data_IF_097558180869
#
_entry.id   IF_097558180869
#
_cell.length_a   1.000
_cell.length_b   1.000
_cell.length_c   1.000
_cell.angle_alpha   90.00
_cell.angle_beta   90.00
_cell.angle_gamma   90.00
#
_symmetry.space_group_name_H-M   'P 1'
#
loop_
_entity.id
_entity.type
_entity.pdbx_description
1 polymer ?
#
# COMPACT_ATOMS: atom_id res chain seq x y z
N UNK A 1 -3.42 -45.72 2.15
CA UNK A 1 -3.93 -44.28 2.47
C UNK A 1 -4.55 -44.36 3.38
N UNK A 2 -5.61 -44.84 3.79
CA UNK A 2 -6.36 -45.14 5.25
C UNK A 2 -5.85 -45.43 6.35
N UNK A 3 -4.39 -46.04 6.61
CA UNK A 3 -3.77 -46.36 8.15
C UNK A 3 -3.00 -44.98 8.41
N UNK A 4 -2.66 -44.52 7.03
CA UNK A 4 -2.01 -42.41 6.62
C UNK A 4 -2.72 -41.63 7.40
N UNK A 5 -3.81 -41.49 7.12
CA UNK A 5 -4.98 -40.77 7.17
C UNK A 5 -5.51 -40.94 8.69
N UNK A 6 -5.66 -42.26 9.18
CA UNK A 6 -5.80 -42.77 10.60
C UNK A 6 -4.82 -41.86 11.19
N UNK A 7 -3.41 -42.34 11.28
CA UNK A 7 -2.24 -42.00 11.56
C UNK A 7 -2.49 -40.42 12.32
N UNK A 8 -2.50 -40.00 10.47
CA UNK A 8 -2.52 -38.17 10.90
C UNK A 8 -3.46 -37.74 11.68
N UNK A 9 -4.75 -38.11 11.90
CA UNK A 9 -6.39 -38.16 12.27
C UNK A 9 -5.44 -38.28 13.99
N UNK A 10 -5.18 -39.43 14.22
CA UNK A 10 -5.00 -39.34 15.68
C UNK A 10 -3.67 -38.14 16.12
N UNK A 11 -3.14 -38.17 14.95
CA UNK A 11 -1.73 -36.94 15.70
C UNK A 11 -2.33 -35.46 15.73
N UNK A 12 -3.03 -35.42 14.49
CA UNK A 12 -4.14 -33.51 14.90
C UNK A 12 -4.78 -33.96 16.10
N UNK A 13 -5.18 -34.80 16.53
CA UNK A 13 -5.97 -34.75 17.91
C UNK A 13 -5.24 -34.56 19.22
N UNK A 14 -3.73 -34.62 18.74
CA UNK A 14 -3.37 -34.44 20.21
C UNK A 14 -2.84 -33.32 20.29
N UNK A 15 -3.02 -32.67 21.73
CA UNK A 15 -2.94 -31.36 22.03
C UNK A 15 -0.86 -31.31 22.04
N UNK A 16 -0.57 -31.92 21.89
CA UNK A 16 1.09 -31.27 20.89
C UNK A 16 1.35 -30.55 19.85
N UNK A 17 1.91 -29.19 19.81
CA UNK A 17 2.18 -28.55 18.52
C UNK A 17 2.77 -29.03 17.68
N UNK A 18 4.04 -29.75 17.69
CA UNK A 18 5.03 -30.29 16.91
C UNK A 18 4.49 -31.39 16.33
N UNK A 19 3.39 -32.17 16.79
CA UNK A 19 3.02 -33.51 16.64
C UNK A 19 1.87 -32.72 15.57
N UNK A 20 0.65 -32.04 16.11
CA UNK A 20 -0.09 -31.46 15.32
C UNK A 20 0.81 -30.69 14.14
N UNK A 21 1.65 -30.10 13.93
CA UNK A 21 2.02 -29.37 13.12
C UNK A 21 2.77 -30.11 11.62
N UNK A 22 3.42 -31.16 12.52
CA UNK A 22 4.08 -32.29 11.50
C UNK A 22 3.11 -32.90 10.72
N UNK A 23 1.44 -33.28 11.67
CA UNK A 23 0.57 -34.23 10.93
C UNK A 23 -0.06 -33.25 9.99
N UNK A 24 0.07 -31.81 9.67
CA UNK A 24 -0.68 -30.89 9.10
C UNK A 24 -0.09 -30.71 7.70
N UNK A 25 1.75 -30.87 7.92
CA UNK A 25 2.79 -30.54 6.66
C UNK A 25 2.49 -31.96 6.04
N UNK A 26 2.56 -33.07 6.77
CA UNK A 26 2.38 -34.09 5.83
C UNK A 26 0.93 -34.43 5.10
N UNK A 27 -0.48 -33.81 5.69
CA UNK A 27 -1.22 -33.99 5.12
C UNK A 27 -1.19 -32.74 3.54
N UNK A 28 -1.00 -31.75 3.95
CA UNK A 28 -0.55 -30.75 2.72
C UNK A 28 0.78 -31.17 1.40
N UNK A 29 1.28 -32.13 2.32
CA UNK A 29 2.26 -32.67 1.11
C UNK A 29 1.56 -34.03 0.67
N UNK A 30 1.00 -34.88 0.86
CA UNK A 30 -0.01 -35.53 0.24
C UNK A 30 -1.12 -34.83 -0.30
N UNK A 31 -2.07 -34.02 -0.52
CA UNK A 31 -2.57 -33.05 -1.21
C UNK A 31 -1.74 -31.97 -2.68
N UNK A 32 -0.99 -31.98 -2.28
CA UNK A 32 0.70 -31.51 -3.35
C UNK A 32 0.69 -32.82 -3.96
N UNK A 33 0.95 -33.89 -3.76
CA UNK A 33 1.28 -34.94 -4.40
C UNK A 33 -0.08 -35.52 -5.33
N UNK A 34 -1.39 -34.98 -5.09
CA UNK A 34 -2.23 -34.89 -5.53
C UNK A 34 -3.40 -35.98 -5.42
N UNK A 35 -2.88 -36.11 -3.74
CA UNK A 35 -3.66 -37.76 -2.88
C UNK A 35 -5.04 -37.00 -2.47
N UNK A 36 -6.05 -37.57 -2.24
CA UNK A 36 -6.99 -36.94 -2.12
C UNK A 36 -7.00 -37.32 0.08
N UNK A 37 -6.94 -35.94 0.58
CA UNK A 37 -7.43 -35.90 1.72
C UNK A 37 -8.36 -35.18 2.76
N UNK A 38 -9.67 -35.31 2.08
CA UNK A 38 -10.17 -34.77 2.03
C UNK A 38 -11.19 -35.20 3.40
N UNK A 39 -10.80 -36.61 4.19
CA UNK A 39 -11.16 -37.02 5.07
C UNK A 39 -10.97 -36.16 6.24
N UNK A 40 -9.45 -35.48 6.29
CA UNK A 40 -8.95 -34.59 7.29
C UNK A 40 -9.68 -33.12 7.54
N UNK A 41 -10.62 -32.79 6.56
CA UNK A 41 -11.43 -31.63 6.68
C UNK A 41 -11.91 -30.91 7.84
N UNK A 42 -12.77 -32.29 8.38
CA UNK A 42 -13.52 -32.14 9.50
C UNK A 42 -12.54 -31.74 10.90
N UNK A 43 -11.66 -32.72 11.25
CA UNK A 43 -10.76 -33.01 11.85
C UNK A 43 -9.96 -31.42 12.03
N UNK A 44 -9.75 -31.11 10.97
CA UNK A 44 -8.78 -29.75 10.56
C UNK A 44 -9.57 -28.84 11.48
N UNK A 45 -11.10 -28.53 10.41
CA UNK A 45 -12.03 -27.46 10.95
C UNK A 45 -12.33 -27.49 12.67
N UNK A 46 -12.89 -28.82 13.02
CA UNK A 46 -13.38 -28.91 14.48
C UNK A 46 -12.50 -28.80 15.84
N UNK A 47 -11.31 -29.45 15.30
CA UNK A 47 -10.31 -29.85 16.56
C UNK A 47 -9.44 -28.18 16.53
N UNK A 48 -9.11 -28.29 15.04
CA UNK A 48 -7.60 -27.49 14.81
C UNK A 48 -8.26 -26.08 15.06
N UNK A 49 -9.03 -25.65 14.16
CA UNK A 49 -9.06 -24.08 13.73
C UNK A 49 -10.33 -23.73 15.53
N UNK A 50 -10.71 -24.57 16.34
CA UNK A 50 -11.57 -24.32 16.89
C UNK A 50 -10.69 -23.91 18.46
N UNK A 51 -9.34 -25.05 18.69
CA UNK A 51 -8.13 -25.24 19.72
C UNK A 51 -7.05 -25.80 19.43
N UNK A 52 -6.33 -24.66 18.65
CA UNK A 52 -5.32 -24.54 17.97
C UNK A 52 -4.19 -24.88 19.42
N UNK A 53 -3.01 -26.12 18.99
CA UNK A 53 -2.19 -25.89 19.74
C UNK A 53 -1.08 -24.56 19.92
N UNK A 54 -0.83 -24.04 18.88
CA UNK A 54 -0.08 -23.04 18.40
C UNK A 54 -0.66 -22.68 17.27
N UNK A 55 -0.42 -20.81 16.98
CA UNK A 55 -0.72 -20.03 15.57
C UNK A 55 0.04 -20.47 14.23
N UNK A 56 1.01 -21.42 14.30
CA UNK A 56 1.36 -22.30 13.10
C UNK A 56 0.78 -23.17 12.70
N UNK A 57 -0.29 -24.18 13.41
CA UNK A 57 -0.77 -25.43 13.50
C UNK A 57 -2.30 -24.35 12.91
N UNK A 58 -2.69 -23.62 13.66
CA UNK A 58 -4.04 -22.84 12.73
C UNK A 58 -3.53 -22.72 11.63
N UNK A 59 -2.58 -21.93 11.56
CA UNK A 59 -2.35 -21.56 9.91
C UNK A 59 -2.31 -22.76 8.87
N UNK A 60 -1.71 -23.59 9.46
CA UNK A 60 -1.26 -24.74 8.63
C UNK A 60 -2.72 -25.60 8.16
N UNK A 61 -3.91 -25.35 9.02
CA UNK A 61 -5.11 -26.22 9.13
C UNK A 61 -5.97 -25.23 8.08
N UNK A 62 -5.85 -23.74 8.29
CA UNK A 62 -6.16 -23.18 7.13
C UNK A 62 -6.06 -23.18 5.91
N UNK A 63 -4.59 -23.30 5.46
CA UNK A 63 -3.92 -23.59 4.09
C UNK A 63 -4.38 -24.91 3.59
N UNK A 64 -4.78 -26.10 4.79
CA UNK A 64 -5.20 -27.84 4.07
C UNK A 64 -6.40 -27.25 3.72
N UNK A 65 -7.21 -26.48 4.51
CA UNK A 65 -8.83 -26.80 4.18
C UNK A 65 -9.12 -26.27 3.11
N UNK A 66 -8.21 -24.97 2.51
CA UNK A 66 -8.24 -24.14 1.46
C UNK A 66 -7.58 -25.11 0.15
N UNK A 67 -6.66 -26.07 0.57
CA UNK A 67 -6.44 -26.52 -0.71
C UNK A 67 -6.95 -27.96 -1.11
N UNK A 68 -7.69 -28.13 -0.47
CA UNK A 68 -9.18 -29.43 -0.21
C UNK A 68 -9.77 -29.18 -1.53
N UNK A 69 -10.56 -30.01 -2.17
CA UNK A 69 -11.79 -29.75 -2.92
C UNK A 69 -13.31 -30.44 -2.31
N UNK A 70 -13.43 -29.33 -1.20
CA UNK A 70 -14.54 -29.44 -0.39
C UNK A 70 -15.59 -28.14 -1.16
N UNK A 71 -16.61 -28.79 -1.13
CA UNK A 71 -17.92 -27.25 -1.84
C UNK A 71 -18.02 -26.55 -0.57
N UNK A 72 -18.20 -25.21 -1.41
CA UNK A 72 -18.04 -24.25 -0.73
C UNK A 72 -18.91 -23.87 0.77
N UNK A 73 -20.13 -24.46 0.49
CA UNK A 73 -21.57 -24.15 1.15
C UNK A 73 -20.71 -24.50 1.95
N UNK A 74 -19.35 -26.18 2.64
CA UNK A 74 -18.77 -26.48 3.82
C UNK A 74 -17.86 -25.65 4.66
N UNK A 75 -17.02 -25.42 3.38
CA UNK A 75 -15.85 -24.88 3.69
C UNK A 75 -15.88 -23.25 4.15
N UNK A 76 -17.03 -22.37 3.63
CA UNK A 76 -17.05 -21.06 3.56
C UNK A 76 -17.61 -20.47 5.59
N UNK A 77 -18.70 -20.74 5.68
CA UNK A 77 -18.66 -20.43 6.85
C UNK A 77 -17.78 -20.92 8.28
N UNK A 78 -17.25 -21.94 7.61
CA UNK A 78 -16.13 -22.63 9.26
C UNK A 78 -14.94 -21.86 8.82
N UNK A 79 -14.19 -21.12 7.82
CA UNK A 79 -13.12 -20.21 7.90
C UNK A 79 -14.16 -18.97 7.97
N UNK A 80 -15.23 -18.34 7.69
CA UNK A 80 -15.48 -16.82 7.82
C UNK A 80 -15.67 -16.95 9.45
N UNK A 81 -16.69 -17.74 10.34
CA UNK A 81 -16.71 -17.93 11.85
C UNK A 81 -14.71 -18.04 12.59
N UNK A 82 -14.33 -19.01 12.08
CA UNK A 82 -12.90 -19.24 12.40
C UNK A 82 -12.36 -17.89 12.51
N UNK A 83 -12.28 -16.90 11.36
CA UNK A 83 -11.16 -15.41 11.21
C UNK A 83 -12.04 -14.56 12.25
N UNK A 84 -13.72 -14.75 12.20
CA UNK A 84 -14.16 -13.70 13.23
C UNK A 84 -14.24 -13.99 14.60
N UNK A 85 -13.92 -15.33 15.24
CA UNK A 85 -13.73 -15.86 16.58
C UNK A 85 -12.27 -15.33 17.05
N UNK A 86 -11.14 -15.35 15.94
CA UNK A 86 -9.64 -14.77 15.98
C UNK A 86 -9.66 -13.54 16.33
N UNK A 87 -10.46 -12.45 15.13
CA UNK A 87 -10.37 -11.18 14.81
C UNK A 87 -10.88 -10.48 16.60
N UNK A 88 -11.98 -10.98 16.84
CA UNK A 88 -12.88 -10.50 17.71
C UNK A 88 -11.75 -10.94 19.31
N UNK A 89 -10.49 -11.91 19.62
CA UNK A 89 -10.00 -12.28 20.76
C UNK A 89 -9.35 -11.21 21.24
N UNK A 90 -9.47 -11.54 22.34
CA UNK A 90 -8.64 -10.34 23.40
C UNK A 90 -7.22 -10.59 23.47
N UNK A 91 -6.49 -11.02 23.21
CA UNK A 91 -4.85 -11.24 22.72
C UNK A 91 -4.98 -10.76 20.98
N UNK A 92 -4.06 -9.45 21.00
CA UNK A 92 -3.78 -8.61 19.60
C UNK A 92 -3.21 -9.25 18.73
N UNK A 93 -2.08 -10.25 19.09
CA UNK A 93 -1.68 -11.45 18.46
C UNK A 93 -2.49 -12.51 17.49
N UNK A 94 -3.30 -12.79 18.12
CA UNK A 94 -4.44 -14.08 17.52
C UNK A 94 -4.96 -12.88 16.31
N UNK A 95 -6.12 -11.78 16.73
CA UNK A 95 -6.32 -10.73 16.08
C UNK A 95 -5.19 -10.57 14.43
N UNK A 96 -4.28 -10.51 14.86
CA UNK A 96 -3.17 -9.49 14.14
C UNK A 96 -3.19 -11.03 13.31
N UNK A 97 -2.78 -12.31 13.70
CA UNK A 97 -2.89 -13.69 13.04
C UNK A 97 -3.83 -13.58 11.85
N UNK A 98 -4.94 -13.57 12.21
CA UNK A 98 -6.71 -13.29 11.24
C UNK A 98 -6.95 -12.63 10.42
N UNK A 99 -6.79 -10.93 10.86
CA UNK A 99 -6.05 -10.24 9.65
C UNK A 99 -4.72 -10.10 8.45
N UNK A 100 -3.69 -11.44 9.04
CA UNK A 100 -2.75 -11.03 7.99
C UNK A 100 -3.26 -12.67 6.84
N UNK A 101 -4.62 -13.02 7.54
CA UNK A 101 -4.86 -13.91 6.54
C UNK A 101 -6.18 -13.55 5.33
N UNK A 102 -6.73 -12.38 5.35
CA UNK A 102 -7.58 -11.69 4.77
C UNK A 102 -7.36 -11.50 3.26
N UNK A 103 -5.79 -11.15 2.63
CA UNK A 103 -5.84 -11.50 1.67
C UNK A 103 -5.54 -12.46 0.70
N UNK A 104 -5.53 -13.89 1.36
CA UNK A 104 -5.10 -14.91 1.40
C UNK A 104 -6.77 -15.48 0.71
N UNK A 105 -7.56 -15.00 1.64
CA UNK A 105 -8.78 -15.47 1.32
C UNK A 105 -9.70 -15.65 0.02
N UNK A 106 -10.54 -16.02 -0.87
CA UNK A 106 -10.88 -16.08 -1.99
C UNK A 106 -12.06 -14.75 -2.26
N UNK A 107 -12.21 -14.81 -3.29
CA UNK A 107 -12.59 -13.22 -2.98
C UNK A 107 -14.36 -13.21 -3.21
N UNK A 108 -14.77 -13.84 -3.68
CA UNK A 108 -16.12 -14.40 -3.33
C UNK A 108 -16.32 -14.63 -1.75
N UNK A 109 -15.56 -14.32 -0.51
CA UNK A 109 -15.51 -14.65 0.80
C UNK A 109 -15.77 -13.00 1.39
N UNK A 110 -14.70 -11.99 0.68
CA UNK A 110 -15.06 -11.11 0.97
C UNK A 110 -15.52 -10.27 1.48
N UNK A 111 -16.55 -10.38 0.89
CA UNK A 111 -17.88 -9.45 1.14
C UNK A 111 -18.75 -9.26 2.12
N UNK A 112 -18.79 -10.81 2.32
CA UNK A 112 -19.43 -11.08 3.43
C UNK A 112 -18.58 -10.97 5.33
N UNK A 113 -16.94 -11.41 4.86
CA UNK A 113 -16.00 -11.34 5.98
C UNK A 113 -16.21 -9.40 6.18
N UNK A 114 -16.05 -8.78 5.37
CA UNK A 114 -15.86 -7.31 5.71
C UNK A 114 -16.88 -6.59 6.11
N UNK A 115 -17.71 -7.40 5.73
CA UNK A 115 -19.22 -6.50 6.19
C UNK A 115 -19.60 -6.71 7.47
N UNK A 116 -19.15 -8.11 8.13
CA UNK A 116 -19.48 -8.63 9.36
C UNK A 116 -18.12 -8.27 10.47
N UNK A 117 -17.03 -7.83 9.93
CA UNK A 117 -15.82 -7.55 10.55
C UNK A 117 -15.52 -6.86 10.75
N UNK A 118 -16.34 -5.60 10.06
CA UNK A 118 -16.07 -4.12 9.96
C UNK A 118 -15.56 -3.14 11.29
N UNK A 119 -16.43 -3.38 12.17
CA UNK A 119 -15.97 -2.94 13.22
C UNK A 119 -14.38 -3.17 14.20
N UNK A 120 -14.64 -4.54 14.15
CA UNK A 120 -13.22 -4.90 14.58
C UNK A 120 -12.10 -4.72 13.67
N UNK A 121 -12.32 -4.50 12.54
CA UNK A 121 -10.78 -4.20 11.33
C UNK A 121 -10.63 -2.79 11.61
N UNK A 122 -11.77 -1.91 12.19
CA UNK A 122 -11.80 -0.36 12.46
C UNK A 122 -10.84 -0.13 13.93
N UNK A 123 -10.97 -1.21 15.05
CA UNK A 123 -10.97 -1.51 16.57
C UNK A 123 -9.45 -1.84 16.27
N UNK A 124 -8.83 -2.89 15.23
CA UNK A 124 -7.42 -3.18 14.75
C UNK A 124 -6.67 -2.16 14.20
N UNK A 125 -7.23 -1.04 13.24
CA UNK A 125 -5.90 -0.46 12.84
C UNK A 125 -5.97 1.06 14.15
N UNK A 126 -6.92 0.90 15.27
CA UNK A 126 -7.25 1.83 15.92
C UNK A 126 -5.96 1.32 17.87
N UNK A 127 -5.97 -0.29 17.73
CA UNK A 127 -5.63 -0.94 18.66
C UNK A 127 -4.24 -0.59 19.37
N UNK A 128 -3.92 -0.26 20.62
CA UNK A 128 -2.87 0.26 21.44
C UNK A 128 -1.80 -0.91 21.43
N UNK A 129 -2.29 -1.92 20.20
CA UNK A 129 -0.47 -3.02 20.14
C UNK A 129 -0.39 -2.57 18.82
N UNK A 130 0.99 -2.73 18.66
CA UNK A 130 1.44 -2.33 17.99
C UNK A 130 1.93 -3.45 16.66
N UNK A 131 1.29 -4.65 16.99
CA UNK A 131 1.56 -5.84 16.24
C UNK A 131 0.03 -5.78 15.49
N UNK A 132 -0.86 -6.17 16.39
CA UNK A 132 -1.88 -5.37 15.50
C UNK A 132 -2.54 -4.29 14.49
N UNK A 133 -2.19 -3.30 14.64
CA UNK A 133 -2.13 -1.83 13.60
C UNK A 133 -0.90 -2.30 12.88
N UNK A 134 0.32 -2.65 13.23
CA UNK A 134 1.31 -3.51 11.71
C UNK A 134 0.41 -4.24 10.86
N UNK A 135 -0.03 -5.18 11.95
CA UNK A 135 -0.77 -6.42 10.28
C UNK A 135 -2.21 -6.02 10.02
N UNK A 136 -2.66 -5.20 10.69
CA UNK A 136 -3.58 -4.67 10.11
C UNK A 136 -3.34 -3.54 8.87
N UNK A 137 -2.39 -2.80 8.84
CA UNK A 137 -1.76 -1.72 7.85
C UNK A 137 -1.40 -2.38 6.75
N UNK A 138 -0.58 -3.63 6.59
CA UNK A 138 0.14 -4.76 6.07
C UNK A 138 -0.64 -5.33 5.09
N UNK A 139 -1.80 -5.89 5.85
CA UNK A 139 -2.63 -7.20 4.99
C UNK A 139 -4.26 -6.24 4.51
N UNK A 140 -4.49 -5.13 4.85
CA UNK A 140 -5.22 -4.20 4.29
C UNK A 140 -5.00 -3.32 3.13
N UNK A 141 -3.76 -3.26 3.26
CA UNK A 141 -2.86 -2.08 2.27
C UNK A 141 -2.47 -2.81 0.98
N UNK A 142 -2.65 -4.31 1.21
CA UNK A 142 -2.91 -5.27 -0.10
C UNK A 142 -3.90 -5.79 -0.92
N UNK A 143 -5.00 -5.64 0.25
CA UNK A 143 -6.58 -6.30 0.13
C UNK A 143 -7.10 -5.25 -0.23
N UNK A 144 -7.38 -4.07 -0.30
CA UNK A 144 -8.46 -2.97 -0.55
C UNK A 144 -8.11 -2.50 -2.01
N UNK A 145 -6.53 -2.31 -2.14
CA UNK A 145 -6.48 -1.94 -3.92
C UNK A 145 -7.31 -3.02 -4.57
N UNK A 146 -7.39 -4.31 -4.26
CA UNK A 146 -7.45 -4.96 -5.13
C UNK A 146 -8.39 -4.84 -6.48
N UNK A 147 -8.67 -5.17 -7.68
CA UNK A 147 -9.57 -5.10 -8.82
C UNK A 147 -10.94 -5.28 -8.13
N UNK A 148 -10.85 -6.82 -7.59
CA UNK A 148 -11.95 -7.47 -7.18
C UNK A 148 -12.83 -6.56 -6.14
N UNK A 149 -11.90 -6.09 -4.89
CA UNK A 149 -12.45 -5.35 -4.16
C UNK A 149 -13.12 -3.88 -4.24
N UNK A 150 -12.58 -2.92 -5.24
CA UNK A 150 -12.79 -1.84 -5.48
C UNK A 150 -14.06 -2.09 -6.89
N UNK A 151 -14.11 -2.70 -7.02
CA UNK A 151 -15.18 -3.35 -8.36
C UNK A 151 -16.45 -3.77 -7.21
N UNK A 152 -16.03 -4.11 -6.45
CA UNK A 152 -17.44 -4.92 -5.38
C UNK A 152 -18.08 -3.19 -4.71
N UNK A 153 -16.77 -2.30 -4.54
CA UNK A 153 -17.33 -1.38 -3.56
C UNK A 153 -17.59 -0.51 -4.26
N UNK A 154 -17.56 -0.18 -5.42
CA UNK A 154 -18.15 0.75 -6.76
C UNK A 154 -20.06 -0.06 -7.12
N UNK A 155 -19.93 -0.56 -5.93
CA UNK A 155 -21.53 -1.75 -6.39
C UNK A 155 -21.94 -1.92 -4.90
N UNK A 156 -21.31 -1.61 -4.06
CA UNK A 156 -22.30 -1.57 -2.48
C UNK A 156 -21.62 -0.01 -1.97
N UNK A 157 -22.38 0.80 -1.79
CA UNK A 157 -21.78 1.76 -0.71
C UNK A 157 -21.78 1.73 0.64
N UNK A 158 -22.68 0.39 1.48
CA UNK A 158 -22.14 0.31 2.70
C UNK A 158 -20.32 -0.06 2.91
N UNK A 159 -20.30 -1.19 2.04
CA UNK A 159 -18.37 -1.36 1.73
C UNK A 159 -17.89 -0.15 1.29
N UNK A 160 -17.96 0.47 0.40
CA UNK A 160 -16.97 1.37 0.12
C UNK A 160 -17.04 2.52 1.37
N UNK A 161 -18.04 2.75 2.53
CA UNK A 161 -18.04 3.50 3.23
C UNK A 161 -16.95 3.10 4.39
N UNK A 162 -17.09 1.44 4.56
CA UNK A 162 -16.58 0.84 5.92
C UNK A 162 -14.89 0.85 5.17
N UNK A 163 -14.52 0.66 3.57
CA UNK A 163 -13.59 1.06 2.96
C UNK A 163 -12.41 2.12 2.83
N UNK A 164 -13.08 3.03 3.05
CA UNK A 164 -13.28 5.08 2.54
C UNK A 164 -13.03 5.19 4.64
N UNK A 165 -13.67 5.16 5.27
CA UNK A 165 -13.11 4.87 6.83
C UNK A 165 -11.71 3.80 7.00
N UNK A 166 -11.97 3.10 6.48
CA UNK A 166 -10.38 2.06 6.91
C UNK A 166 -9.03 2.58 6.25
N UNK A 167 -9.20 3.37 5.10
CA UNK A 167 -8.32 3.91 4.43
C UNK A 167 -7.76 5.38 4.88
N UNK A 168 -8.86 5.99 4.97
CA UNK A 168 -8.56 7.30 6.04
C UNK A 168 -7.45 6.92 7.11
N UNK A 169 -8.15 6.32 8.35
CA UNK A 169 -7.24 5.86 9.38
C UNK A 169 -6.00 4.93 8.77
N UNK A 170 -5.62 4.41 7.96
CA UNK A 170 -4.37 3.60 7.47
C UNK A 170 -3.49 5.31 7.08
N UNK A 171 -4.22 5.98 6.04
CA UNK A 171 -3.71 7.52 6.17
C UNK A 171 -3.02 8.05 7.41
N UNK A 172 -3.82 8.24 8.29
CA UNK A 172 -3.24 8.52 9.66
C UNK A 172 -2.52 7.87 10.43
N UNK A 173 -2.05 6.33 10.26
CA UNK A 173 -0.79 5.53 10.77
C UNK A 173 0.16 6.20 9.99
N UNK A 174 0.39 6.93 8.92
CA UNK A 174 1.86 7.67 8.74
C UNK A 174 2.30 8.41 10.00
N UNK A 175 1.43 9.27 10.60
CA UNK A 175 1.76 9.59 11.90
C UNK A 175 1.88 8.94 13.03
N UNK A 176 1.89 7.68 12.91
CA UNK A 176 1.61 6.83 14.36
C UNK A 176 3.20 6.63 14.79
N UNK A 177 3.36 6.77 16.13
CA UNK A 177 4.44 6.82 17.09
C UNK A 177 5.48 5.51 16.61
N UNK A 178 5.36 4.42 16.51
CA UNK A 178 6.22 2.70 15.95
C UNK A 178 6.08 3.63 14.48
N UNK A 179 7.76 3.16 13.99
CA UNK A 179 8.74 2.92 13.10
C UNK A 179 8.08 2.23 12.02
N UNK A 180 7.65 1.26 12.72
CA UNK A 180 7.51 -0.10 11.77
C UNK A 180 5.72 -0.06 10.60
N UNK A 181 5.01 0.93 11.84
CA UNK A 181 3.48 1.06 11.56
C UNK A 181 3.44 2.45 10.56
N UNK A 182 3.98 3.40 11.42
CA UNK A 182 4.48 4.53 9.87
C UNK A 182 5.02 4.25 8.79
N UNK A 183 6.01 3.39 8.46
CA UNK A 183 6.38 3.30 7.42
C UNK A 183 5.69 2.02 6.65
N UNK A 184 5.21 1.11 7.21
CA UNK A 184 3.82 0.19 6.50
C UNK A 184 2.60 1.21 5.88
N UNK A 185 2.02 2.22 6.75
CA UNK A 185 1.11 2.93 5.98
C UNK A 185 1.83 3.73 4.91
N UNK A 186 3.16 4.62 5.33
CA UNK A 186 3.92 5.16 4.03
C UNK A 186 3.50 4.10 2.55
N UNK A 187 4.26 3.06 3.14
CA UNK A 187 4.25 1.96 1.55
C UNK A 187 2.81 1.60 1.06
N UNK A 188 1.69 1.30 2.21
CA UNK A 188 0.17 1.45 1.67
C UNK A 188 -0.14 2.32 0.48
N UNK A 189 -0.10 3.75 1.13
CA UNK A 189 0.00 4.93 -0.23
C UNK A 189 0.77 5.07 -1.14
N UNK A 190 2.11 4.33 -1.11
CA UNK A 190 3.28 4.51 -2.29
C UNK A 190 2.35 3.49 -3.23
N UNK A 191 1.88 2.30 -2.54
CA UNK A 191 1.14 1.39 -3.38
C UNK A 191 -0.12 1.62 -4.09
N UNK A 192 -1.15 2.45 -3.48
CA UNK A 192 -2.56 3.20 -4.08
C UNK A 192 -2.24 3.92 -5.03
N UNK A 193 -0.90 4.77 -4.79
CA UNK A 193 -0.84 5.68 -5.75
C UNK A 193 0.06 5.39 -7.20
N UNK A 194 0.49 4.16 -6.92
CA UNK A 194 1.63 3.37 -8.01
C UNK A 194 0.43 2.25 -8.82
N UNK A 195 -0.50 2.02 -8.17
CA UNK A 195 -2.06 0.84 -8.92
C UNK A 195 -2.56 2.07 -9.51
N UNK A 196 -2.85 3.26 -8.54
CA UNK A 196 -3.93 4.54 -9.74
C UNK A 196 -2.76 4.77 -10.86
N UNK A 197 -1.41 4.86 -10.83
CA UNK A 197 -0.67 5.48 -12.18
C UNK A 197 -0.98 4.55 -13.35
N UNK A 198 -0.50 3.21 -12.86
CA UNK A 198 -0.51 2.06 -13.74
C UNK A 198 -1.65 1.62 -14.49
N UNK A 199 -3.11 2.36 -14.17
CA UNK A 199 -4.39 1.87 -15.17
C UNK A 199 -4.74 3.00 -14.93
N UNK A 200 -4.69 4.07 -15.30
CA UNK A 200 -5.13 5.62 -15.83
C UNK A 200 -5.06 5.70 -17.17
N UNK A 201 -4.63 4.34 -17.88
CA UNK A 201 -4.90 4.51 -19.53
C UNK A 201 -5.92 3.56 -19.89
N UNK A 202 -7.34 4.55 -19.95
CA UNK A 202 -8.27 4.36 -21.19
C UNK A 202 -9.11 5.42 -20.39
N UNK A 203 -9.14 6.93 -20.84
CA UNK A 203 -10.18 7.67 -20.64
C UNK A 203 -9.93 8.71 -22.30
N UNK A 204 -9.91 8.41 -23.15
CA UNK A 204 -9.88 9.48 -24.50
C UNK A 204 -10.89 9.38 -25.46
N UNK A 205 -12.31 8.41 -25.03
CA UNK A 205 -13.02 8.20 -26.03
C UNK A 205 -14.72 8.42 -25.41
N UNK A 206 -14.92 9.64 -24.71
CA UNK A 206 -16.33 9.88 -24.57
C UNK A 206 -17.77 8.87 -23.92
N UNK A 207 -17.47 7.60 -24.21
CA UNK A 207 -18.49 6.76 -23.62
C UNK A 207 -18.48 6.15 -22.46
N UNK A 208 -19.95 5.92 -22.17
CA UNK A 208 -20.43 5.15 -20.77
C UNK A 208 -19.80 3.89 -20.41
N UNK A 209 -19.46 4.17 -19.05
CA UNK A 209 -18.22 3.53 -18.36
C UNK A 209 -18.25 1.91 -18.08
N UNK A 210 -17.12 1.58 -18.88
CA UNK A 210 -16.92 0.07 -18.79
C UNK A 210 -16.41 -0.39 -17.68
N UNK A 211 -16.92 -2.11 -17.26
CA UNK A 211 -16.31 -2.78 -16.66
C UNK A 211 -14.95 -2.50 -16.19
N UNK A 212 -14.49 -1.51 -15.45
CA UNK A 212 -13.21 -1.39 -14.51
C UNK A 212 -13.37 -0.25 -14.29
N UNK A 213 -14.07 1.38 -14.72
CA UNK A 213 -13.97 2.34 -14.25
C UNK A 213 -14.51 2.63 -12.84
N UNK A 214 -15.59 1.48 -12.82
CA UNK A 214 -15.92 2.30 -10.94
C UNK A 214 -14.86 1.61 -9.98
N UNK A 215 -13.86 0.51 -10.46
CA UNK A 215 -12.84 0.55 -9.23
C UNK A 215 -11.58 1.96 -9.55
N UNK A 216 -11.80 1.69 -10.66
CA UNK A 216 -10.91 3.27 -10.88
C UNK A 216 -11.41 4.63 -9.82
N UNK A 217 -12.90 5.18 -10.33
CA UNK A 217 -13.39 5.88 -9.88
C UNK A 217 -12.96 5.84 -7.89
N UNK A 218 -13.29 4.56 -7.37
CA UNK A 218 -12.88 3.89 -6.06
C UNK A 218 -12.28 4.67 -5.76
N UNK A 219 -10.72 4.17 -6.42
CA UNK A 219 -9.40 4.10 -5.99
C UNK A 219 -8.94 5.92 -6.06
N UNK A 220 -9.98 6.55 -7.15
CA UNK A 220 -9.21 7.84 -7.11
C UNK A 220 -9.86 8.79 -6.10
N UNK A 221 -11.12 8.34 -5.36
CA UNK A 221 -11.60 9.01 -4.07
C UNK A 221 -10.62 8.46 -3.23
N UNK A 222 -10.05 7.15 -2.72
CA UNK A 222 -8.82 7.05 -1.94
C UNK A 222 -7.91 7.66 -2.34
N UNK A 223 -7.42 7.68 -3.25
CA UNK A 223 -5.98 8.41 -3.67
C UNK A 223 -6.29 10.21 -3.39
N UNK A 224 -7.16 10.72 -3.51
CA UNK A 224 -7.60 12.23 -3.23
C UNK A 224 -7.39 12.67 -1.82
N UNK A 225 -8.13 11.72 -0.98
CA UNK A 225 -8.09 11.67 0.09
C UNK A 225 -6.91 11.83 0.94
N UNK A 226 -6.02 10.45 0.12
CA UNK A 226 -4.95 10.26 0.98
C UNK A 226 -4.03 11.69 0.50
N UNK A 227 -4.55 11.94 -0.62
CA UNK A 227 -3.32 13.38 -0.87
C UNK A 227 -3.71 14.81 -0.54
N UNK A 228 -4.87 14.68 0.10
CA UNK A 228 -5.60 16.02 0.82
C UNK A 228 -5.10 15.63 2.32
N UNK A 229 -4.56 14.75 2.40
CA UNK A 229 -4.31 14.39 4.05
C UNK A 229 -2.77 14.79 4.36
N UNK A 230 -1.95 14.56 3.24
CA UNK A 230 -0.63 14.13 3.38
C UNK A 230 -0.29 15.73 2.72
N UNK A 231 -0.90 16.56 2.27
CA UNK A 231 -0.80 18.13 1.92
C UNK A 231 -1.02 18.82 3.32
N UNK A 232 -2.37 18.25 3.64
CA UNK A 232 -2.39 19.17 4.65
C UNK A 232 -1.71 19.06 6.02
N UNK A 233 -1.33 17.87 5.89
CA UNK A 233 -0.21 17.74 7.43
C UNK A 233 1.29 17.09 6.94
N UNK A 234 1.36 18.06 5.82
CA UNK A 234 2.75 17.64 5.56
C UNK A 234 4.36 17.92 6.32
N UNK A 235 4.11 19.12 6.83
CA UNK A 235 5.02 19.24 8.18
C UNK A 235 5.01 18.46 9.20
N UNK A 236 4.21 18.01 9.84
CA UNK A 236 3.85 16.35 10.96
C UNK A 236 4.52 15.76 9.95
N UNK A 237 4.23 14.84 8.52
CA UNK A 237 4.70 14.32 7.92
C UNK A 237 6.21 14.08 8.09
N UNK A 238 6.92 15.22 7.27
CA UNK A 238 8.44 15.53 7.23
C UNK A 238 8.62 15.28 8.89
N UNK A 239 8.44 15.85 9.35
CA UNK A 239 8.69 15.64 11.23
C UNK A 239 9.01 14.83 11.67
N UNK A 240 8.18 14.00 10.80
CA UNK A 240 7.87 11.88 11.43
C UNK A 240 9.00 11.33 10.60
N UNK A 241 8.85 11.84 9.26
CA UNK A 241 10.27 10.74 8.78
C UNK A 241 11.85 10.94 9.20
N UNK A 242 11.77 12.50 9.80
CA UNK A 242 13.80 12.59 10.13
C UNK A 242 13.66 11.99 11.50
N UNK A 243 12.97 11.09 12.13
CA UNK A 243 12.80 10.57 12.90
C UNK A 243 12.73 8.72 12.61
N UNK A 244 12.64 8.21 11.71
CA UNK A 244 12.62 7.03 11.29
C UNK A 244 13.66 6.53 10.99
N UNK A 245 14.06 5.49 11.22
CA UNK A 245 15.60 4.38 10.39
C UNK A 245 15.80 5.12 9.14
N UNK A 246 16.83 4.96 8.47
CA UNK A 246 17.09 5.24 7.32
C UNK A 246 16.26 4.80 6.10
N UNK A 247 16.25 3.32 6.97
CA UNK A 247 15.61 2.48 5.56
C UNK A 247 14.15 2.40 5.65
N UNK A 248 13.41 2.95 7.01
CA UNK A 248 12.20 3.43 7.08
C UNK A 248 12.02 4.79 6.41
N UNK A 249 12.61 5.85 6.15
CA UNK A 249 13.03 6.89 5.64
C UNK A 249 12.48 7.16 4.63
N UNK A 250 13.37 5.73 3.59
CA UNK A 250 13.51 5.40 2.28
C UNK A 250 11.60 5.76 1.87
N UNK A 251 10.90 4.79 2.13
CA UNK A 251 9.49 4.31 1.74
C UNK A 251 8.75 5.70 2.27
N UNK A 252 8.94 7.01 2.90
CA UNK A 252 8.50 8.12 2.73
C UNK A 252 8.54 9.18 1.59
N UNK A 253 9.39 8.90 0.97
CA UNK A 253 10.07 9.69 0.08
C UNK A 253 8.96 10.04 -0.90
N UNK A 254 8.43 8.86 -1.76
CA UNK A 254 7.43 9.15 -2.76
C UNK A 254 6.29 9.18 -2.71
N UNK A 255 5.93 9.10 -1.66
CA UNK A 255 4.09 9.14 -1.13
C UNK A 255 4.22 10.93 -0.97
N UNK A 256 4.98 11.35 -0.06
CA UNK A 256 5.47 12.86 0.09
C UNK A 256 4.99 13.44 -0.75
N UNK A 257 6.24 13.10 -2.02
CA UNK A 257 6.82 13.85 -3.22
C UNK A 257 5.22 13.69 -4.29
N UNK A 258 4.88 12.44 -4.49
CA UNK A 258 3.50 12.15 -5.28
C UNK A 258 2.53 13.07 -4.64
N UNK A 259 2.01 12.99 -3.69
CA UNK A 259 1.10 14.36 -3.21
C UNK A 259 1.48 15.49 -3.46
N UNK A 260 2.31 15.91 -3.20
CA UNK A 260 3.39 17.36 -3.60
C UNK A 260 3.04 17.77 -5.29
N UNK A 261 3.42 16.84 -5.80
CA UNK A 261 3.55 16.99 -7.53
C UNK A 261 1.47 17.20 -7.85
N UNK A 262 0.64 15.98 -7.29
CA UNK A 262 -0.66 16.36 -7.48
C UNK A 262 -0.99 17.15 -7.06
N UNK A 263 -0.60 17.87 -6.55
CA UNK A 263 -1.49 19.18 -5.81
C UNK A 263 -0.97 20.64 -6.49
N UNK A 264 0.62 20.34 -7.10
CA UNK A 264 1.27 21.26 -7.67
C UNK A 264 0.40 21.40 -9.19
N UNK A 265 0.29 20.61 -9.77
CA UNK A 265 -0.14 20.10 -11.18
C UNK A 265 -2.09 20.76 -11.04
N UNK A 266 -2.53 20.35 -9.77
CA UNK A 266 -3.89 20.48 -9.88
C UNK A 266 -4.40 19.01 -10.18
N UNK A 267 -4.06 18.11 -10.66
CA UNK A 267 -4.16 16.62 -10.85
C UNK A 267 -4.89 16.03 -10.05
N UNK A 268 -5.26 16.56 -8.71
CA UNK A 268 -5.96 15.59 -7.64
C UNK A 268 -7.60 16.34 -7.68
N UNK A 269 -7.58 17.65 -8.21
CA UNK A 269 -8.94 18.02 -9.12
C UNK A 269 -9.12 17.00 -10.32
N UNK A 270 -8.28 16.20 -10.54
CA UNK A 270 -9.02 15.65 -12.65
C UNK A 270 -9.13 13.97 -11.08
N UNK A 271 -8.42 13.48 -10.34
CA UNK A 271 -9.21 12.35 -9.52
C UNK A 271 -10.43 12.92 -8.41
N UNK A 272 -10.35 13.70 -8.62
CA UNK A 272 -11.79 14.45 -7.89
C UNK A 272 -13.08 13.89 -8.69
N UNK A 273 -12.53 14.59 -9.84
CA UNK A 273 -13.90 14.50 -10.92
C UNK A 273 -14.39 12.99 -11.66
N UNK A 274 -12.93 11.91 -11.65
CA UNK A 274 -13.11 10.24 -11.70
C UNK A 274 -13.91 9.84 -10.61
N UNK A 275 -13.58 10.47 -9.38
CA UNK A 275 -14.32 9.80 -8.61
C UNK A 275 -15.66 10.36 -8.36
N UNK A 276 -16.18 10.96 -8.90
CA UNK A 276 -17.83 11.94 -8.82
C UNK A 276 -17.82 12.52 -9.54
N UNK A 277 -18.44 11.79 -10.65
CA UNK A 277 -18.57 12.46 -12.00
C UNK A 277 -19.58 13.00 -11.71
N UNK A 278 -19.65 14.50 -12.34
CA UNK A 278 -20.82 15.75 -11.69
C UNK A 278 -20.59 16.29 -10.71
N UNK A 279 -20.08 16.19 -10.01
CA UNK A 279 -20.08 16.96 -8.78
C UNK A 279 -19.30 18.08 -9.26
N UNK A 280 -19.96 19.38 -9.69
CA UNK A 280 -19.42 20.59 -10.24
C UNK A 280 -18.58 21.76 -8.66
N UNK A 281 -19.18 21.18 -7.57
CA UNK A 281 -18.78 21.35 -6.12
C UNK A 281 -17.29 21.37 -5.74
N UNK A 282 -16.42 20.90 -6.94
CA UNK A 282 -15.29 21.03 -6.94
C UNK A 282 -14.64 22.85 -6.78
N UNK A 283 -14.95 22.99 -5.47
CA UNK A 283 -13.94 23.56 -4.35
C UNK A 283 -13.27 23.88 -5.30
N UNK A 284 -12.18 24.65 -6.42
CA UNK A 284 -11.40 25.77 -6.48
C UNK A 284 -11.20 26.16 -5.01
N UNK A 285 -10.80 25.28 -4.40
CA UNK A 285 -9.87 25.67 -3.08
C UNK A 285 -8.62 26.61 -3.78
N UNK A 286 -9.11 28.11 -4.24
CA UNK A 286 -7.73 28.83 -4.12
C UNK A 286 -6.78 28.65 -3.22
N UNK A 287 -6.42 27.79 -2.79
CA UNK A 287 -5.04 27.57 -1.79
C UNK A 287 -4.08 28.32 -2.78
N UNK A 288 -4.06 29.56 -2.90
CA UNK A 288 -3.21 30.67 -3.13
C UNK A 288 -1.73 30.12 -3.92
N UNK A 289 -1.87 30.71 -4.78
CA UNK A 289 -0.69 30.00 -5.67
C UNK A 289 0.85 29.62 -4.69
N UNK A 290 0.80 30.51 -4.08
CA UNK A 290 2.00 30.84 -2.94
C UNK A 290 2.23 29.72 -2.21
N UNK A 291 0.96 28.86 -1.31
CA UNK A 291 1.18 28.27 -0.55
C UNK A 291 1.69 26.78 -1.21
N UNK A 292 1.08 26.40 -2.41
CA UNK A 292 1.49 25.56 -3.49
C UNK A 292 3.06 25.16 -3.25
N UNK A 293 3.37 26.80 -3.99
CA UNK A 293 4.85 26.68 -4.32
C UNK A 293 5.53 27.02 -2.93
N UNK A 294 5.17 27.07 -1.86
CA UNK A 294 6.28 27.42 -0.38
C UNK A 294 6.00 25.29 0.03
N UNK A 295 4.85 25.18 -0.48
CA UNK A 295 4.75 23.59 0.67
C UNK A 295 5.54 22.84 -0.18
N UNK A 296 5.94 22.49 -1.82
CA UNK A 296 7.03 21.91 -2.77
C UNK A 296 7.97 22.36 -2.09
N UNK A 297 8.52 23.64 -1.80
CA UNK A 297 9.93 24.09 -1.76
C UNK A 297 10.02 23.13 -0.24
N UNK A 298 9.24 23.47 0.89
CA UNK A 298 9.26 22.51 1.93
C UNK A 298 9.87 21.10 1.70
N UNK A 299 9.08 20.34 1.37
CA UNK A 299 9.70 18.74 0.36
C UNK A 299 10.75 19.04 -0.04
N UNK A 300 11.06 19.85 -1.00
CA UNK A 300 12.70 19.66 -1.70
C UNK A 300 13.24 19.84 -0.16
N UNK A 301 13.30 20.85 0.30
CA UNK A 301 14.40 21.34 1.23
C UNK A 301 14.62 20.41 2.22
N UNK A 302 13.41 19.85 2.52
CA UNK A 302 13.83 18.53 3.25
C UNK A 302 14.22 17.02 2.70
N UNK A 303 14.29 17.12 1.48
CA UNK A 303 15.13 16.20 0.67
C UNK A 303 16.09 16.07 -0.01
N UNK A 304 16.10 17.74 -0.01
CA UNK A 304 17.84 17.88 -0.92
C UNK A 304 18.96 17.28 0.15
N UNK A 305 19.06 17.37 1.27
CA UNK A 305 20.52 16.89 2.02
C UNK A 305 20.88 14.86 1.88
N UNK A 306 19.46 14.63 1.71
CA UNK A 306 20.01 13.16 1.40
C UNK A 306 20.32 12.86 -0.12
N UNK A 307 20.45 13.81 -1.12
CA UNK A 307 20.87 13.53 -2.31
C UNK A 307 22.56 13.18 -2.17
N UNK A 308 22.66 13.50 -1.01
CA UNK A 308 24.37 13.28 -0.61
C UNK A 308 24.70 11.98 0.54
N UNK A 309 23.70 10.89 0.42
CA UNK A 309 23.66 10.50 1.65
C UNK A 309 24.48 9.23 1.02
N UNK A 310 25.31 8.36 2.11
CA UNK A 310 26.68 6.96 1.88
C UNK A 310 25.12 5.88 1.46
N UNK A 311 24.07 5.87 1.45
CA UNK A 311 23.02 4.70 0.83
C UNK A 311 22.43 4.88 -0.29
N UNK A 312 23.07 4.29 -1.29
CA UNK A 312 22.78 4.44 -2.97
C UNK A 312 21.46 4.08 -3.34
N UNK A 313 20.65 3.41 -2.61
CA UNK A 313 19.35 3.29 -2.80
C UNK A 313 18.76 4.73 -2.73
N UNK A 314 18.70 5.05 -1.22
CA UNK A 314 18.34 6.26 -0.70
C UNK A 314 18.46 7.45 -2.11
N UNK A 315 19.90 7.89 -2.25
CA UNK A 315 19.69 8.70 -3.37
C UNK A 315 19.16 8.39 -4.35
N UNK A 316 19.15 7.06 -5.03
CA UNK A 316 18.32 6.92 -6.13
C UNK A 316 16.71 7.56 -5.78
N UNK A 317 16.23 6.89 -4.65
CA UNK A 317 15.10 6.94 -4.49
C UNK A 317 14.63 8.58 -4.62
N UNK A 318 15.82 9.34 -3.50
CA UNK A 318 15.37 10.69 -3.61
C UNK A 318 15.48 11.14 -4.77
N UNK A 319 16.68 11.33 -5.38
CA UNK A 319 16.86 11.88 -7.14
C UNK A 319 15.72 11.48 -7.96
N UNK A 320 15.12 10.59 -8.11
CA UNK A 320 14.30 10.43 -9.42
C UNK A 320 12.93 11.27 -8.90
N UNK A 321 12.74 10.98 -7.37
CA UNK A 321 11.40 11.74 -7.36
C UNK A 321 11.61 13.10 -7.08
N UNK A 322 12.78 13.56 -6.78
CA UNK A 322 13.10 15.47 -6.90
C UNK A 322 12.97 15.71 -8.70
N UNK A 323 13.60 14.76 -9.44
CA UNK A 323 13.38 15.25 -10.95
C UNK A 323 11.63 15.57 -11.30
N UNK A 324 11.08 14.30 -10.37
CA UNK A 324 9.79 13.61 -11.02
C UNK A 324 8.75 15.59 -10.37
N UNK A 325 9.70 15.96 -9.11
CA UNK A 325 9.31 17.49 -8.58
C UNK A 325 9.28 18.39 -9.75
N UNK A 326 10.75 18.36 -10.00
CA UNK A 326 11.04 19.70 -10.99
C UNK A 326 10.02 19.75 -12.45
N UNK A 327 9.75 18.31 -12.69
CA UNK A 327 9.11 18.53 -13.85
C UNK A 327 7.74 19.24 -13.15
N UNK A 328 7.10 19.47 -12.09
CA UNK A 328 6.11 20.13 -11.38
C UNK A 328 5.62 21.34 -12.25
N UNK A 329 4.55 21.83 -11.99
CA UNK A 329 4.66 23.62 -12.45
C UNK A 329 4.94 23.77 -11.04
N UNK A 330 5.75 25.25 -11.27
CA UNK A 330 6.72 25.90 -10.46
C UNK A 330 7.78 25.39 -10.28
N UNK A 331 8.33 24.10 -10.51
CA UNK A 331 9.86 23.53 -10.30
C UNK A 331 11.08 24.58 -11.01
N UNK A 332 11.80 24.27 -10.08
CA UNK A 332 13.16 24.84 -10.79
C UNK A 332 14.00 23.99 -11.36
N UNK A 333 14.57 24.80 -11.99
CA UNK A 333 16.00 24.42 -12.63
C UNK A 333 17.12 23.64 -11.75
N UNK A 334 17.40 24.35 -10.62
CA UNK A 334 18.42 24.02 -9.75
C UNK A 334 18.00 22.47 -8.96
N UNK A 335 16.70 22.16 -8.37
CA UNK A 335 15.96 20.74 -8.26
C UNK A 335 16.46 19.86 -9.00
N UNK A 336 16.25 19.95 -10.59
CA UNK A 336 16.59 18.97 -11.51
C UNK A 336 18.24 18.53 -11.68
N UNK A 337 18.91 19.97 -11.60
CA UNK A 337 20.26 20.17 -11.27
C UNK A 337 20.90 18.57 -10.05
N UNK A 338 20.93 19.31 -8.96
CA UNK A 338 21.24 18.93 -8.04
C UNK A 338 20.92 16.84 -7.89
N UNK A 339 19.45 16.33 -8.45
CA UNK A 339 19.35 15.30 -8.65
C UNK A 339 19.96 14.39 -9.59
N UNK A 340 20.38 15.57 -10.92
CA UNK A 340 20.91 14.94 -11.96
C UNK A 340 22.48 14.36 -12.10
N UNK A 341 22.77 15.45 -11.25
CA UNK A 341 24.16 15.38 -10.31
C UNK A 341 24.90 13.99 -9.29
N UNK A 342 23.26 14.00 -8.78
CA UNK A 342 23.52 12.99 -7.61
C UNK A 342 23.59 11.69 -8.54
N UNK A 343 22.71 10.97 -9.20
CA UNK A 343 22.40 10.30 -9.66
C UNK A 343 23.37 9.88 -10.77
N UNK A 344 23.85 10.76 -11.63
CA UNK A 344 25.23 11.04 -12.47
C UNK A 344 26.37 10.20 -11.81
N UNK A 345 26.26 10.73 -10.37
CA UNK A 345 27.58 10.33 -9.59
C UNK A 345 27.34 9.08 -8.98
N UNK A 346 26.01 8.32 -8.84
CA UNK A 346 25.41 7.08 -8.42
C UNK A 346 26.12 6.34 -9.73
N UNK A 347 25.88 6.31 -10.85
CA UNK A 347 25.92 6.01 -11.92
C UNK A 347 27.77 5.45 -12.24
N UNK A 348 28.55 6.75 -12.28
CA UNK A 348 30.07 6.61 -12.28
C UNK A 348 30.75 5.82 -11.08
N UNK A 349 30.33 6.16 -10.20
CA UNK A 349 30.86 4.85 -8.95
C UNK A 349 30.22 3.67 -9.42
N UNK A 350 29.32 2.91 -9.98
CA UNK A 350 29.04 1.62 -10.73
C UNK A 350 28.20 1.37 -9.27
N UNK A 351 27.76 1.81 -8.32
CA UNK A 351 27.17 1.64 -7.28
C UNK A 351 25.58 1.02 -7.50
N UNK A 352 24.98 1.15 -8.66
CA UNK A 352 24.06 0.90 -8.92
C UNK A 352 23.57 0.46 -10.11
N UNK A 353 23.46 -0.89 -10.46
CA UNK A 353 23.36 -1.14 -11.98
C UNK A 353 22.46 -1.45 -12.83
N UNK A 354 21.86 -2.15 -11.38
CA UNK A 354 19.98 -2.57 -11.76
C UNK A 354 18.92 -1.64 -12.25
N UNK A 355 19.50 -0.34 -11.99
CA UNK A 355 17.97 0.52 -12.28
C UNK A 355 18.89 1.56 -13.85
N UNK A 356 19.46 1.81 -14.57
CA UNK A 356 20.36 2.16 -15.61
C UNK A 356 19.60 2.83 -16.36
N UNK A 357 18.43 2.43 -16.95
CA UNK A 357 17.58 2.34 -18.14
C UNK A 357 16.55 3.36 -17.82
N UNK A 358 15.83 3.70 -16.17
CA UNK A 358 15.36 4.08 -15.17
C UNK A 358 15.92 5.38 -15.09
N UNK A 359 17.28 5.48 -14.87
CA UNK A 359 18.12 6.71 -15.02
C UNK A 359 18.13 7.34 -16.00
N UNK A 360 18.41 6.62 -16.80
CA UNK A 360 19.07 7.20 -18.53
C UNK A 360 17.14 8.05 -18.54
N UNK A 361 15.87 7.17 -18.80
CA UNK A 361 14.66 7.95 -18.82
C UNK A 361 14.16 9.45 -18.33
N UNK A 362 14.99 9.07 -16.92
CA UNK A 362 14.65 10.20 -15.90
C UNK A 362 15.26 11.30 -16.57
N UNK A 363 16.72 10.93 -16.32
CA UNK A 363 17.76 12.15 -16.77
C UNK A 363 17.13 12.74 -18.38
N UNK A 364 17.26 12.52 -18.93
CA UNK A 364 16.72 12.32 -20.42
C UNK A 364 14.95 13.67 -20.63
N UNK A 365 14.33 13.09 -19.64
CA UNK A 365 12.90 13.58 -20.03
C UNK A 365 12.93 15.19 -18.72
N UNK A 366 14.18 15.26 -18.59
CA UNK A 366 14.72 16.11 -17.25
C UNK A 366 15.71 17.50 -17.64
N UNK A 367 15.85 17.11 -19.21
CA UNK A 367 17.40 17.29 -19.78
C UNK A 367 16.90 18.89 -20.14
N UNK A 368 15.36 19.42 -20.50
CA UNK A 368 14.95 20.47 -20.80
C UNK A 368 15.18 21.67 -19.96
N UNK A 369 14.99 21.00 -18.87
CA UNK A 369 14.84 22.24 -17.65
C UNK A 369 16.36 22.68 -17.45
N UNK A 370 17.27 21.69 -17.28
CA UNK A 370 19.19 22.38 -17.37
C UNK A 370 19.03 23.15 -18.41
N UNK A 371 18.57 23.10 -19.73
CA UNK A 371 18.64 24.30 -21.10
C UNK A 371 17.96 25.41 -20.16
N UNK A 372 17.00 25.05 -19.64
CA UNK A 372 16.02 26.65 -19.28
C UNK A 372 16.99 27.26 -18.10
N UNK A 373 17.23 26.58 -17.76
CA UNK A 373 18.50 26.77 -16.33
C UNK A 373 19.60 27.44 -16.73
N UNK A 374 20.22 27.29 -18.09
CA UNK A 374 21.26 27.83 -18.79
C UNK A 374 20.88 28.82 -19.44
N UNK A 375 19.55 29.14 -19.84
CA UNK A 375 18.97 30.22 -20.73
C UNK A 375 18.87 31.92 -19.53
N UNK A 376 18.45 31.27 -18.46
CA UNK A 376 18.23 32.11 -17.35
C UNK A 376 19.81 32.48 -16.98
N UNK A 377 20.36 32.12 -16.66
CA UNK A 377 22.10 32.26 -16.46
C UNK A 377 21.85 33.24 -17.46
N UNK A 378 22.21 32.98 -18.37
CA UNK A 378 23.05 33.77 -19.63
C UNK A 378 22.27 35.06 -19.73
N UNK A 379 20.97 35.19 -19.49
CA UNK A 379 20.09 36.62 -19.50
C UNK A 379 20.71 37.51 -18.20
N UNK A 380 20.68 36.72 -17.05
CA UNK A 380 20.96 37.81 -15.87
C UNK A 380 21.96 38.49 -16.25
N UNK A 381 23.38 37.91 -16.62
CA UNK A 381 24.80 38.06 -17.22
C UNK A 381 24.94 39.12 -18.18
N UNK A 382 23.42 39.09 -19.22
CA UNK A 382 23.95 40.04 -19.93
C UNK A 382 22.95 41.27 -19.23
N UNK A 383 22.19 41.25 -18.31
CA UNK A 383 21.39 42.29 -17.58
C UNK A 383 21.94 42.85 -16.69
N UNK A 384 23.18 42.70 -16.00
CA UNK A 384 23.85 43.22 -15.34
C UNK A 384 25.41 43.55 -16.16
N UNK A 385 25.48 43.70 -17.40
CA UNK A 385 26.51 44.35 -18.02
C UNK A 385 25.97 45.22 -18.88
N UNK A 386 24.65 45.89 -18.74
CA UNK A 386 24.13 46.49 -19.26
C UNK A 386 24.30 48.40 -18.27
N UNK A 387 24.78 49.18 -19.07
CA UNK A 387 25.42 50.32 -19.13
C UNK A 387 23.89 51.33 -17.87
#
# INVERSE_FOLDING_TARGET
MDLLIAQITTDLRSSDALRQSSALLQALQQCAAGRDVSALARTAATEILAAPSSAVCKRLALDLLRALPLPPDLLDPLLLSSLRSDLSFPDPDVAASSIASFPSLPSHLLPTLLSSAHADIAAALSSPAESLRLAAVTSLSSLLPRDDLALMCSTNPSLMGHATTWWGRLTELALDSADAVAAAAFEALARLFQELDARRMSRLAGDKLVDGEGALAVRAQWAADAIDFIWSRRNMLIARSMVMPVESFRVTVYPLVHAAKMVASGAVNTLRQIAKPGDTTIADTVEASAEKLVGVSDIVSHLLPFLSSLEPPLVFEVGINMLSLADAPGGKPEWASAAIIAILTLWDRQEFSSMRETIVRAVVANLHLLDLGMQVLNQSTYKSNSP
#
